data_IF_867029353207
#
_entry.id   IF_867029353207
#
_cell.length_a   1.000
_cell.length_b   1.000
_cell.length_c   1.000
_cell.angle_alpha   90.00
_cell.angle_beta   90.00
_cell.angle_gamma   90.00
#
_symmetry.space_group_name_H-M   'P 1'
#
loop_
_entity.id
_entity.type
_entity.pdbx_description
1 polymer ?
#
# COMPACT_ATOMS: atom_id res chain seq x y z
N UNK A 1 -40.10 13.72 -0.57
CA UNK A 1 -38.92 13.63 -1.10
C UNK A 1 -38.94 11.82 -0.25
N UNK A 2 -37.97 11.17 -1.63
CA UNK A 2 -37.61 10.23 -1.14
C UNK A 2 -36.20 9.82 0.48
N UNK A 3 -36.39 8.76 0.46
CA UNK A 3 -35.40 8.50 1.47
C UNK A 3 -33.92 8.30 0.75
N UNK A 4 -34.06 8.42 -0.25
CA UNK A 4 -32.73 8.24 -1.04
C UNK A 4 -32.23 9.35 -1.13
N UNK A 5 -33.52 10.07 -1.67
CA UNK A 5 -32.62 11.78 -1.62
C UNK A 5 -32.42 12.71 -0.85
N UNK A 6 -33.06 12.13 0.63
CA UNK A 6 -32.34 12.88 1.96
C UNK A 6 -31.14 12.29 2.36
N UNK A 7 -30.74 10.67 2.20
CA UNK A 7 -29.10 10.34 2.07
C UNK A 7 -28.73 11.27 1.26
N UNK A 8 -28.86 11.56 0.30
CA UNK A 8 -27.76 12.03 -0.73
C UNK A 8 -27.14 13.34 -0.55
N UNK A 9 -28.65 14.56 -0.04
CA UNK A 9 -28.74 15.56 0.77
C UNK A 9 -27.74 15.19 1.95
N UNK A 10 -27.59 14.29 2.99
CA UNK A 10 -27.08 14.61 3.99
C UNK A 10 -25.77 13.82 3.73
N UNK A 11 -25.42 13.23 2.69
CA UNK A 11 -24.06 12.68 2.27
C UNK A 11 -23.14 14.23 1.67
N UNK A 12 -23.86 15.37 0.71
CA UNK A 12 -23.59 16.57 0.32
C UNK A 12 -23.21 17.12 1.49
N UNK A 13 -23.68 17.43 2.73
CA UNK A 13 -23.60 18.29 3.81
C UNK A 13 -22.02 17.82 4.88
N UNK A 14 -21.25 16.21 4.55
CA UNK A 14 -20.42 15.85 4.96
C UNK A 14 -20.27 14.98 6.35
N UNK A 15 -22.68 14.68 6.43
CA UNK A 15 -22.43 13.73 7.69
C UNK A 15 -22.27 12.44 7.55
N UNK A 16 -21.97 11.72 8.77
CA UNK A 16 -21.44 10.32 8.56
C UNK A 16 -22.29 9.56 8.47
N UNK A 17 -22.21 8.03 7.97
CA UNK A 17 -23.32 7.02 7.38
C UNK A 17 -23.99 6.79 8.95
N UNK A 18 -23.27 6.63 9.84
CA UNK A 18 -23.87 6.52 11.30
C UNK A 18 -24.99 7.30 11.61
N UNK A 19 -24.63 8.64 11.55
CA UNK A 19 -25.49 10.02 11.63
C UNK A 19 -26.40 9.85 10.79
N UNK A 20 -26.27 9.46 9.71
CA UNK A 20 -27.49 9.46 8.24
C UNK A 20 -28.63 8.55 8.64
N UNK A 21 -27.95 7.09 9.57
CA UNK A 21 -28.59 6.06 10.13
C UNK A 21 -29.82 6.37 11.36
N UNK A 22 -29.33 7.11 12.56
CA UNK A 22 -29.98 7.64 13.45
C UNK A 22 -30.91 9.19 13.23
N UNK A 23 -30.83 9.84 11.83
CA UNK A 23 -31.36 10.50 11.30
C UNK A 23 -33.03 9.82 11.22
N UNK A 24 -32.41 9.00 10.56
CA UNK A 24 -33.34 8.67 9.47
C UNK A 24 -34.85 7.75 10.47
N UNK A 25 -33.65 6.97 11.40
CA UNK A 25 -34.67 6.22 12.40
C UNK A 25 -35.43 7.41 13.39
N UNK A 26 -35.28 8.18 13.99
CA UNK A 26 -36.29 9.69 14.13
C UNK A 26 -36.96 9.82 13.76
N UNK A 27 -36.97 9.81 11.91
CA UNK A 27 -38.03 10.17 11.06
C UNK A 27 -39.09 8.62 11.24
N UNK A 28 -38.92 7.89 11.69
CA UNK A 28 -39.48 6.49 11.95
C UNK A 28 -39.30 5.78 10.48
N UNK A 29 -38.23 5.72 9.89
CA UNK A 29 -38.01 5.58 8.73
C UNK A 29 -37.51 3.63 8.92
N UNK A 30 -37.72 2.68 8.51
CA UNK A 30 -37.53 1.19 8.81
C UNK A 30 -35.80 1.03 8.11
N UNK A 31 -35.65 0.36 9.32
CA UNK A 31 -33.81 -0.06 8.66
C UNK A 31 -33.93 -0.57 7.48
N UNK A 32 -34.74 -1.63 6.96
CA UNK A 32 -34.51 -2.07 5.84
C UNK A 32 -34.61 -0.51 4.57
N UNK A 33 -35.05 -0.02 4.93
CA UNK A 33 -35.53 1.35 3.87
C UNK A 33 -33.83 1.89 4.27
N UNK A 34 -33.66 1.93 5.37
CA UNK A 34 -32.76 2.65 5.02
C UNK A 34 -31.53 1.95 4.63
N UNK A 35 -31.08 0.82 4.47
CA UNK A 35 -30.22 0.15 4.49
C UNK A 35 -30.03 -0.17 2.50
N UNK A 36 -31.33 -0.10 1.82
CA UNK A 36 -31.74 -0.24 0.74
C UNK A 36 -31.65 0.61 0.03
N UNK A 37 -31.64 2.38 0.62
CA UNK A 37 -31.70 3.36 -0.23
C UNK A 37 -29.87 3.68 -0.13
N UNK A 38 -29.25 3.63 1.42
CA UNK A 38 -28.08 3.63 1.77
C UNK A 38 -27.36 2.86 0.06
N UNK A 39 -27.35 1.89 -0.43
CA UNK A 39 -27.01 0.69 -1.57
C UNK A 39 -27.04 1.33 -2.49
N UNK A 40 -28.47 2.25 -2.68
CA UNK A 40 -28.23 2.75 -3.64
C UNK A 40 -27.95 4.34 -3.76
N UNK A 41 -27.72 4.87 -3.23
CA UNK A 41 -26.70 6.05 -2.83
C UNK A 41 -25.35 5.46 -2.80
N UNK A 42 -24.82 4.91 -2.26
CA UNK A 42 -23.51 4.60 -2.54
C UNK A 42 -23.40 4.31 -4.05
N UNK A 43 -23.98 3.13 -4.98
CA UNK A 43 -24.08 2.61 -6.35
C UNK A 43 -23.99 4.06 -7.15
N UNK A 44 -25.71 5.38 -6.90
CA UNK A 44 -25.44 6.16 -7.26
C UNK A 44 -23.93 7.52 -7.43
N UNK A 45 -23.41 7.31 -6.37
CA UNK A 45 -21.84 8.23 -6.21
C UNK A 45 -20.66 7.35 -6.78
N UNK A 46 -20.70 6.45 -6.88
CA UNK A 46 -19.64 5.21 -7.88
C UNK A 46 -19.83 5.59 -9.12
N UNK A 47 -21.38 5.55 -9.32
CA UNK A 47 -21.37 5.86 -11.23
C UNK A 47 -21.57 7.17 -11.50
N UNK A 48 -21.69 8.42 -10.46
CA UNK A 48 -21.06 9.65 -10.33
C UNK A 48 -19.60 9.88 -10.66
N UNK A 49 -18.75 9.43 -9.96
CA UNK A 49 -17.71 9.68 -9.54
C UNK A 49 -16.58 9.30 -11.20
N UNK A 50 -17.38 7.96 -11.65
CA UNK A 50 -17.05 7.92 -13.07
C UNK A 50 -17.66 8.53 -14.03
N UNK A 51 -18.62 9.10 -14.04
CA UNK A 51 -18.69 10.07 -15.13
C UNK A 51 -17.83 11.27 -14.97
N UNK A 52 -17.56 11.55 -13.89
CA UNK A 52 -16.98 13.09 -14.14
C UNK A 52 -15.27 12.92 -14.32
N UNK A 53 -14.79 11.57 -14.37
CA UNK A 53 -13.22 11.02 -14.99
C UNK A 53 -13.59 11.15 -16.35
N UNK A 54 -14.72 10.92 -17.29
CA UNK A 54 -14.94 10.88 -18.43
C UNK A 54 -15.09 11.44 -19.45
N UNK A 55 -15.71 13.21 -18.61
CA UNK A 55 -15.50 14.17 -19.50
C UNK A 55 -14.38 14.83 -19.40
N UNK A 56 -13.02 14.03 -19.24
CA UNK A 56 -12.11 14.42 -19.21
C UNK A 56 -10.78 14.00 -20.44
N UNK A 57 -11.66 13.29 -21.32
CA UNK A 57 -10.61 12.53 -21.94
C UNK A 57 -11.16 13.26 -23.11
N UNK A 58 -10.95 14.01 -23.81
CA UNK A 58 -10.98 14.62 -25.14
C UNK A 58 -10.92 13.92 -26.30
N UNK A 59 -11.88 13.39 -27.20
CA UNK A 59 -11.63 12.57 -28.60
C UNK A 59 -10.25 12.70 -29.14
N UNK A 60 -9.53 12.00 -29.20
CA UNK A 60 -8.11 11.94 -29.92
C UNK A 60 -9.04 12.13 -31.31
N UNK A 61 -8.80 12.79 -31.80
CA UNK A 61 -9.66 13.13 -33.19
C UNK A 61 -7.89 12.23 -33.62
N UNK A 62 -8.19 11.26 -34.44
CA UNK A 62 -7.51 10.23 -35.56
C UNK A 62 -7.23 11.21 -36.37
N UNK A 63 -5.84 11.72 -36.35
CA UNK A 63 -4.97 12.38 -37.00
C UNK A 63 -4.91 11.73 -38.57
N UNK A 64 -5.73 12.14 -39.69
CA UNK A 64 -5.49 11.76 -40.82
C UNK A 64 -3.72 11.82 -41.40
N UNK A 65 -3.72 10.43 -42.28
CA UNK A 65 -2.25 9.68 -42.47
C UNK A 65 -2.04 10.93 -43.65
N UNK A 66 -0.98 11.73 -43.51
CA UNK A 66 -0.26 12.49 -44.30
C UNK A 66 0.71 11.64 -45.30
N UNK A 67 0.22 11.35 -46.14
CA UNK A 67 0.73 10.55 -47.98
C UNK A 67 2.22 11.01 -47.72
N UNK A 68 3.56 10.40 -47.14
CA UNK A 68 4.68 10.45 -47.22
C UNK A 68 5.30 9.62 -48.21
N UNK A 69 5.17 10.94 -49.79
CA UNK A 69 5.67 9.74 -51.12
C UNK A 69 7.11 10.10 -51.29
N UNK A 70 7.89 9.75 -50.65
CA UNK A 70 9.59 9.35 -50.50
C UNK A 70 9.97 8.49 -51.51
N UNK A 71 10.09 8.31 -53.07
CA UNK A 71 10.40 7.38 -54.08
C UNK A 71 12.52 7.57 -53.10
N UNK A 72 12.46 6.17 -52.84
CA UNK A 72 13.90 5.99 -53.09
C UNK A 72 14.06 4.45 -53.50
N UNK A 73 14.36 4.16 -54.24
CA UNK A 73 14.98 3.07 -54.88
C UNK A 73 15.93 2.12 -53.95
N UNK A 74 16.12 0.84 -53.65
CA UNK A 74 17.21 0.32 -53.31
C UNK A 74 16.79 -0.99 -53.65
N UNK A 75 17.46 -1.86 -54.82
CA UNK A 75 17.16 -3.44 -54.48
C UNK A 75 18.32 -4.14 -54.07
N UNK A 76 18.35 -4.94 -53.58
CA UNK A 76 18.67 -6.16 -52.70
C UNK A 76 18.25 -7.07 -52.38
N UNK A 77 17.71 -8.23 -52.54
CA UNK A 77 18.00 -9.66 -53.60
C UNK A 77 19.10 -10.06 -52.41
N UNK A 78 18.74 -11.15 -51.70
CA UNK A 78 19.17 -12.41 -50.84
C UNK A 78 18.72 -12.64 -49.76
N UNK A 79 17.95 -13.37 -48.87
CA UNK A 79 17.83 -14.57 -49.18
C UNK A 79 19.04 -15.50 -48.38
N UNK A 80 18.86 -15.89 -47.60
CA UNK A 80 20.08 -17.01 -46.53
C UNK A 80 19.32 -17.09 -45.15
N UNK A 81 19.16 -17.97 -44.98
CA UNK A 81 19.00 -18.73 -43.56
C UNK A 81 18.91 -18.66 -42.03
N UNK A 82 17.79 -19.39 -41.65
CA UNK A 82 17.46 -18.92 -40.52
C UNK A 82 18.28 -20.34 -39.54
N UNK A 83 19.48 -19.36 -38.71
CA UNK A 83 20.53 -20.39 -38.10
C UNK A 83 20.12 -19.17 -36.55
N UNK A 84 19.47 -19.96 -35.62
CA UNK A 84 19.76 -19.77 -34.32
C UNK A 84 21.21 -19.44 -33.61
N UNK A 85 20.59 -18.75 -32.40
CA UNK A 85 21.61 -18.32 -31.54
C UNK A 85 22.12 -16.33 -31.87
N UNK A 86 21.41 -15.60 -31.08
CA UNK A 86 22.03 -14.46 -30.51
C UNK A 86 21.02 -14.12 -29.20
N UNK A 87 21.87 -14.98 -27.95
CA UNK A 87 21.66 -14.13 -27.08
C UNK A 87 22.18 -12.83 -26.81
N UNK A 88 21.73 -11.28 -27.34
CA UNK A 88 22.36 -10.41 -26.35
C UNK A 88 21.31 -9.70 -25.92
N UNK A 89 21.44 -9.37 -24.29
CA UNK A 89 20.47 -8.40 -23.68
C UNK A 89 19.91 -7.00 -24.91
N UNK A 90 18.66 -6.29 -24.49
CA UNK A 90 18.73 -5.09 -25.11
C UNK A 90 20.01 -4.16 -24.52
N UNK A 91 20.17 -3.37 -25.40
CA UNK A 91 20.65 -1.99 -24.79
C UNK A 91 20.16 -0.76 -23.51
N UNK A 92 20.34 -1.31 -22.64
CA UNK A 92 19.36 -0.14 -21.76
C UNK A 92 19.60 1.46 -22.11
N UNK A 93 18.28 1.66 -22.68
CA UNK A 93 18.68 3.41 -22.91
C UNK A 93 18.26 3.75 -21.95
N UNK A 94 19.05 4.66 -21.01
CA UNK A 94 19.07 5.09 -20.10
C UNK A 94 18.54 6.75 -20.97
N UNK A 95 17.62 7.64 -20.75
CA UNK A 95 17.05 8.82 -21.35
C UNK A 95 16.42 9.01 -20.05
N UNK A 96 16.44 9.96 -18.68
CA UNK A 96 15.42 10.80 -17.85
C UNK A 96 16.30 12.20 -18.06
N UNK A 97 15.37 13.35 -18.84
CA UNK A 97 15.88 14.34 -19.01
C UNK A 97 16.30 15.66 -17.70
N UNK A 98 17.57 15.79 -18.02
CA UNK A 98 18.00 16.93 -17.03
C UNK A 98 16.61 18.00 -17.15
N UNK A 99 16.03 18.38 -16.49
CA UNK A 99 15.52 19.76 -16.67
C UNK A 99 14.68 20.09 -15.08
N UNK A 100 15.05 20.38 -14.27
CA UNK A 100 14.38 20.70 -12.90
C UNK A 100 15.47 21.11 -11.76
N UNK A 101 16.70 21.73 -12.36
CA UNK A 101 17.55 22.81 -11.54
C UNK A 101 16.23 24.06 -10.55
N UNK A 102 15.65 23.94 -9.40
CA UNK A 102 15.36 25.08 -9.28
C UNK A 102 15.93 25.72 -7.28
N UNK A 103 16.62 26.02 -7.40
CA UNK A 103 17.30 27.09 -6.61
C UNK A 103 17.50 26.30 -5.09
N UNK A 104 18.55 26.46 -4.77
CA UNK A 104 19.69 25.97 -3.37
C UNK A 104 19.74 27.42 -3.01
N UNK A 105 18.95 27.84 -1.86
CA UNK A 105 18.93 29.45 -1.28
C UNK A 105 19.95 29.18 -0.75
N UNK A 106 21.18 29.92 -1.10
CA UNK A 106 22.15 30.59 -0.60
C UNK A 106 21.66 31.58 0.46
N UNK A 107 21.92 31.20 2.35
CA UNK A 107 22.41 32.51 2.84
C UNK A 107 23.92 32.49 3.34
N UNK A 108 24.20 33.63 3.24
CA UNK A 108 25.64 33.66 3.47
C UNK A 108 25.87 34.25 4.81
N UNK A 109 27.27 33.82 5.05
CA UNK A 109 28.23 33.79 6.37
C UNK A 109 28.06 35.42 6.26
N UNK A 110 27.71 36.13 7.81
CA UNK A 110 28.09 37.05 8.22
C UNK A 110 28.76 37.34 9.39
N UNK A 111 29.53 37.92 9.81
CA UNK A 111 30.38 37.59 11.42
C UNK A 111 30.25 39.34 11.72
N UNK A 112 29.89 40.06 12.55
CA UNK A 112 30.42 40.80 13.56
C UNK A 112 29.31 40.79 14.88
N UNK A 113 30.45 40.38 15.87
CA UNK A 113 30.73 40.89 17.13
C UNK A 113 30.22 42.19 18.09
N UNK A 114 29.97 41.72 19.44
CA UNK A 114 30.23 42.39 20.21
C UNK A 114 29.20 43.65 20.72
N UNK A 115 27.98 43.51 21.11
CA UNK A 115 27.71 44.67 22.25
C UNK A 115 27.05 44.14 23.54
N UNK A 116 27.36 44.69 24.93
CA UNK A 116 26.98 44.06 26.31
C UNK A 116 25.38 45.00 26.36
N UNK A 117 24.60 44.23 26.69
CA UNK A 117 23.24 44.81 26.69
C UNK A 117 22.39 43.47 27.44
N UNK A 118 22.39 43.30 28.91
CA UNK A 118 21.59 42.83 29.59
C UNK A 118 20.16 43.64 29.39
N UNK A 119 19.10 42.87 28.64
CA UNK A 119 18.16 43.21 28.90
C UNK A 119 16.91 42.43 28.10
N UNK A 120 15.56 41.87 29.07
CA UNK A 120 14.70 41.60 28.11
C UNK A 120 14.87 40.09 26.93
N UNK A 121 15.25 39.02 27.36
CA UNK A 121 14.80 37.57 26.58
C UNK A 121 12.86 37.75 26.68
N UNK A 122 12.78 37.86 25.64
CA UNK A 122 11.40 37.07 25.11
C UNK A 122 11.24 35.98 24.74
N UNK A 123 10.81 35.22 25.57
CA UNK A 123 10.97 33.62 25.08
C UNK A 123 10.17 33.47 23.67
N UNK A 124 11.01 33.44 22.24
CA UNK A 124 10.33 32.43 20.80
C UNK A 124 9.60 31.92 21.52
N UNK A 125 8.29 31.57 20.56
CA UNK A 125 7.41 30.60 20.66
C UNK A 125 8.07 29.50 19.59
N UNK A 126 8.87 28.30 20.05
CA UNK A 126 9.18 27.33 19.69
C UNK A 126 8.36 26.25 18.62
N UNK A 127 8.57 25.91 17.08
CA UNK A 127 7.92 25.53 16.49
C UNK A 127 7.56 24.35 16.66
N UNK A 128 6.86 23.90 17.25
CA UNK A 128 6.45 22.85 18.11
C UNK A 128 6.55 21.40 16.59
N UNK A 129 6.91 20.62 17.15
CA UNK A 129 6.66 19.23 16.06
C UNK A 129 5.28 18.60 15.77
N UNK A 130 4.69 19.22 15.02
CA UNK A 130 3.75 18.38 14.32
C UNK A 130 3.41 17.17 14.50
N UNK A 131 2.76 16.78 15.64
CA UNK A 131 2.33 15.28 15.57
C UNK A 131 1.09 15.43 14.70
N UNK A 132 1.53 14.33 13.81
CA UNK A 132 0.71 13.77 12.79
C UNK A 132 -0.19 12.52 13.38
N UNK A 133 -1.79 12.37 13.73
CA UNK A 133 -2.64 11.52 14.63
C UNK A 133 -2.27 9.96 13.95
N UNK A 134 -1.89 8.91 14.15
CA UNK A 134 -1.99 8.12 13.88
C UNK A 134 -3.39 7.63 13.56
N UNK A 135 -3.81 7.46 12.13
CA UNK A 135 -4.70 6.65 11.87
C UNK A 135 -4.90 5.25 12.09
N UNK A 136 -5.74 5.54 13.77
CA UNK A 136 -6.43 4.05 13.73
C UNK A 136 -7.21 3.61 13.12
N UNK A 137 -6.09 2.56 12.24
CA UNK A 137 -6.81 1.54 11.38
C UNK A 137 -8.03 0.92 11.95
N UNK A 138 -9.60 0.94 11.67
CA UNK A 138 -10.60 0.17 12.21
C UNK A 138 -10.31 -1.46 12.41
N UNK A 139 -10.01 -1.56 13.14
CA UNK A 139 -10.38 -2.89 13.55
C UNK A 139 -11.73 -3.54 13.09
N UNK A 140 -11.49 -4.09 11.70
CA UNK A 140 -12.95 -5.28 11.18
C UNK A 140 -13.01 -5.96 12.06
N UNK A 141 -14.02 -6.25 13.26
CA UNK A 141 -14.73 -6.88 13.71
C UNK A 141 -15.33 -7.86 12.70
N UNK A 142 -14.40 -8.68 11.99
CA UNK A 142 -15.28 -10.03 11.51
C UNK A 142 -16.18 -10.54 12.17
N UNK A 143 -17.70 -10.56 12.29
CA UNK A 143 -18.43 -11.08 13.06
C UNK A 143 -18.61 -12.26 11.89
N UNK A 144 -18.10 -13.66 12.33
CA UNK A 144 -18.24 -14.70 11.84
C UNK A 144 -20.11 -14.74 12.09
N UNK A 145 -20.40 -14.78 10.51
CA UNK A 145 -22.18 -15.28 10.71
C UNK A 145 -21.60 -16.97 11.00
N UNK A 146 -22.17 -17.76 11.80
CA UNK A 146 -22.36 -19.27 11.47
C UNK A 146 -23.25 -19.87 10.92
N UNK A 147 -22.98 -20.23 9.68
CA UNK A 147 -22.99 -21.01 9.06
C UNK A 147 -24.75 -21.58 9.06
N UNK A 148 -25.92 -21.09 9.33
CA UNK A 148 -26.95 -21.92 8.96
C UNK A 148 -26.79 -23.52 8.19
N UNK A 149 -26.26 -24.08 8.90
CA UNK A 149 -25.98 -25.81 8.14
C UNK A 149 -27.79 -25.94 8.02
N UNK A 150 -28.23 -25.97 6.48
CA UNK A 150 -29.92 -26.58 5.83
C UNK A 150 -29.44 -28.15 6.38
N UNK A 151 -30.11 -28.18 7.88
CA UNK A 151 -30.41 -29.66 8.40
C UNK A 151 -31.74 -29.69 7.43
N UNK A 152 -31.78 -30.84 6.46
CA UNK A 152 -32.70 -31.29 6.05
C UNK A 152 -33.28 -32.45 7.16
N UNK A 153 -35.03 -31.73 7.00
CA UNK A 153 -35.86 -31.91 7.67
C UNK A 153 -35.96 -33.73 7.45
N UNK A 154 -35.77 -34.75 8.26
CA UNK A 154 -36.49 -35.62 8.08
C UNK A 154 -37.87 -35.91 8.50
N UNK A 155 -38.59 -36.26 7.60
CA UNK A 155 -40.10 -35.99 7.76
C UNK A 155 -40.19 -36.94 8.73
N UNK A 156 -40.97 -36.92 9.85
CA UNK A 156 -40.86 -37.76 11.70
C UNK A 156 -42.70 -38.31 10.76
N UNK A 157 -41.82 -39.98 10.53
CA UNK A 157 -42.55 -41.42 10.31
C UNK A 157 -43.44 -41.11 11.81
N UNK A 158 -44.90 -40.58 11.21
CA UNK A 158 -45.94 -40.46 12.00
C UNK A 158 -46.57 -41.90 12.06
N UNK A 159 -45.58 -42.73 13.05
CA UNK A 159 -46.40 -43.62 13.36
C UNK A 159 -47.75 -43.44 14.31
N UNK A 160 -49.21 -43.76 13.88
CA UNK A 160 -50.37 -43.62 14.26
C UNK A 160 -50.63 -44.89 15.34
N UNK A 161 -50.83 -44.71 16.76
CA UNK A 161 -51.36 -45.66 17.17
C UNK A 161 -52.70 -46.33 16.96
N UNK A 162 -52.51 -47.56 16.57
CA UNK A 162 -53.95 -48.13 16.96
C UNK A 162 -54.83 -48.27 17.80
N UNK A 163 -55.73 -47.75 18.09
CA UNK A 163 -56.85 -47.47 18.66
C UNK A 163 -58.32 -48.06 18.46
N UNK A 164 -57.87 -49.29 18.79
CA UNK A 164 -59.40 -50.43 18.73
C UNK A 164 -60.48 -49.41 19.36
N UNK A 165 -61.23 -49.13 18.66
CA UNK A 165 -62.55 -48.76 19.06
C UNK A 165 -63.78 -49.32 18.22
N UNK A 166 -64.09 -50.31 18.60
CA UNK A 166 -65.43 -50.83 18.28
C UNK A 166 -66.50 -49.80 18.24
N UNK A 167 -66.89 -49.72 17.34
CA UNK A 167 -68.66 -49.05 17.31
C UNK A 167 -69.10 -49.58 15.80
N UNK A 168 -70.24 -50.69 15.93
CA UNK A 168 -70.97 -51.04 15.24
C UNK A 168 -71.54 -49.65 14.95
N UNK A 169 -71.37 -49.56 13.64
CA UNK A 169 -71.80 -48.01 12.70
C UNK A 169 -72.42 -48.43 11.69
N UNK A 170 -73.89 -48.97 11.34
CA UNK A 170 -74.75 -48.86 10.02
C UNK A 170 -74.17 -48.49 9.15
N UNK A 171 -73.53 -48.81 8.12
CA UNK A 171 -73.35 -48.65 6.89
C UNK A 171 -74.38 -47.37 6.27
N UNK A 172 -73.88 -46.31 6.12
CA UNK A 172 -74.28 -45.31 5.53
C UNK A 172 -73.36 -45.18 4.32
N UNK A 173 -73.52 -45.20 2.95
CA UNK A 173 -72.80 -44.72 2.03
C UNK A 173 -72.65 -43.06 2.01
N UNK A 174 -71.32 -42.48 2.29
CA UNK A 174 -71.12 -41.15 2.43
C UNK A 174 -70.62 -40.75 0.96
N UNK A 175 -71.44 -40.10 -0.01
CA UNK A 175 -71.49 -39.56 -1.26
C UNK A 175 -69.87 -39.63 -1.09
N UNK A 176 -69.55 -40.16 -2.14
CA UNK A 176 -68.06 -40.25 -3.23
C UNK A 176 -67.54 -38.39 -2.82
N UNK A 177 -66.82 -37.71 -2.37
CA UNK A 177 -66.50 -36.47 -2.87
C UNK A 177 -65.54 -36.45 -3.82
N UNK A 178 -65.92 -35.85 -4.79
CA UNK A 178 -65.31 -35.40 -6.11
C UNK A 178 -64.75 -34.59 -6.12
N UNK A 179 -63.26 -35.66 -5.22
CA UNK A 179 -61.92 -34.43 -5.43
C UNK A 179 -60.46 -35.05 -4.74
N UNK A 180 -60.76 -36.47 -5.30
CA UNK A 180 -59.47 -37.24 -4.79
C UNK A 180 -58.95 -36.99 -6.40
N UNK A 181 -57.81 -36.15 -6.15
CA UNK A 181 -56.62 -35.18 -7.18
C UNK A 181 -56.30 -36.76 -7.41
N UNK A 182 -55.85 -37.41 -8.27
CA UNK A 182 -55.29 -38.78 -8.65
C UNK A 182 -53.68 -38.24 -8.38
N UNK A 183 -52.97 -39.42 -7.55
CA UNK A 183 -52.07 -39.29 -7.11
C UNK A 183 -50.68 -38.90 -8.26
N UNK A 184 -50.89 -39.61 -9.36
CA UNK A 184 -50.39 -39.13 -10.54
C UNK A 184 -50.34 -37.73 -11.08
N UNK A 185 -51.38 -37.13 -10.73
CA UNK A 185 -51.33 -35.40 -11.32
C UNK A 185 -50.12 -34.81 -9.78
N UNK A 186 -50.36 -35.19 -8.86
CA UNK A 186 -49.66 -34.70 -7.68
C UNK A 186 -48.33 -34.85 -7.97
N UNK A 187 -47.90 -36.25 -8.44
CA UNK A 187 -46.51 -36.29 -8.82
C UNK A 187 -46.32 -35.70 -10.16
N UNK A 188 -46.96 -36.04 -11.42
CA UNK A 188 -46.36 -34.66 -12.02
C UNK A 188 -46.13 -33.05 -12.17
N UNK A 189 -46.88 -32.63 -11.09
CA UNK A 189 -46.70 -31.37 -10.66
C UNK A 189 -45.57 -31.25 -9.65
N UNK A 190 -45.26 -32.08 -8.76
CA UNK A 190 -44.39 -32.65 -7.98
C UNK A 190 -43.04 -32.31 -8.79
N UNK A 191 -43.04 -33.08 -9.89
CA UNK A 191 -41.82 -33.43 -10.54
C UNK A 191 -41.33 -31.99 -11.55
N UNK A 192 -42.76 -31.35 -12.10
CA UNK A 192 -42.44 -30.22 -12.58
C UNK A 192 -41.73 -29.34 -12.05
N UNK A 193 -42.44 -29.04 -10.48
CA UNK A 193 -41.66 -27.96 -9.77
C UNK A 193 -40.20 -28.22 -9.03
N UNK A 194 -39.93 -29.58 -9.03
CA UNK A 194 -38.76 -29.88 -8.75
C UNK A 194 -37.61 -29.57 -10.26
N UNK A 195 -38.05 -29.95 -11.44
CA UNK A 195 -37.15 -29.33 -12.44
C UNK A 195 -37.30 -28.16 -12.55
N UNK A 196 -38.20 -27.47 -12.37
CA UNK A 196 -37.74 -25.55 -12.22
C UNK A 196 -37.27 -25.14 -11.33
N UNK A 197 -37.32 -25.78 -10.17
CA UNK A 197 -36.55 -25.43 -9.15
C UNK A 197 -34.84 -25.61 -8.74
N UNK A 198 -35.00 -27.16 -9.59
CA UNK A 198 -33.12 -27.68 -9.88
C UNK A 198 -32.43 -26.77 -11.13
N UNK A 199 -33.31 -26.12 -12.01
CA UNK A 199 -32.76 -25.34 -13.31
C UNK A 199 -32.43 -24.53 -12.58
N UNK A 200 -33.09 -23.32 -11.58
CA UNK A 200 -32.63 -22.39 -10.82
C UNK A 200 -32.05 -22.33 -9.70
N UNK A 201 -31.45 -23.62 -9.29
CA UNK A 201 -30.29 -23.69 -8.56
C UNK A 201 -29.09 -23.64 -9.19
N UNK A 202 -29.25 -24.69 -10.54
CA UNK A 202 -28.16 -24.94 -11.24
C UNK A 202 -27.50 -23.83 -12.08
N UNK A 203 -28.75 -22.64 -12.38
CA UNK A 203 -27.74 -21.29 -13.04
C UNK A 203 -27.41 -20.51 -11.77
N UNK A 204 -27.93 -20.29 -10.87
CA UNK A 204 -27.34 -19.97 -9.51
C UNK A 204 -25.84 -20.39 -9.31
N UNK A 205 -25.78 -21.68 -8.98
CA UNK A 205 -24.14 -22.61 -8.90
C UNK A 205 -23.00 -21.82 -10.25
N UNK A 206 -23.97 -21.94 -11.55
CA UNK A 206 -23.07 -21.25 -12.53
C UNK A 206 -22.83 -19.79 -12.54
N UNK A 207 -23.75 -18.77 -12.26
CA UNK A 207 -23.28 -17.67 -11.54
C UNK A 207 -22.83 -17.53 -10.49
N UNK A 208 -22.52 -17.91 -9.20
CA UNK A 208 -21.53 -18.29 -8.18
C UNK A 208 -19.72 -18.63 -8.92
N UNK A 209 -19.76 -19.74 -9.93
CA UNK A 209 -18.59 -19.59 -10.45
C UNK A 209 -18.13 -18.98 -11.17
N UNK A 210 -18.63 -18.56 -12.13
CA UNK A 210 -18.25 -16.85 -12.61
C UNK A 210 -17.69 -15.57 -11.47
N UNK A 211 -18.47 -15.73 -10.37
CA UNK A 211 -18.35 -14.40 -8.97
C UNK A 211 -16.77 -15.05 -9.03
N UNK A 212 -16.45 -16.75 -8.77
CA UNK A 212 -15.56 -17.07 -8.13
C UNK A 212 -14.22 -16.70 -9.23
N UNK A 213 -14.31 -17.25 -10.35
CA UNK A 213 -13.23 -16.91 -11.04
C UNK A 213 -12.81 -15.42 -11.30
N UNK A 214 -13.97 -14.47 -11.30
CA UNK A 214 -13.50 -12.90 -11.14
C UNK A 214 -12.96 -12.31 -10.00
N UNK A 215 -13.06 -13.32 -8.73
CA UNK A 215 -12.56 -13.03 -7.39
C UNK A 215 -11.36 -13.08 -7.47
N UNK A 216 -10.95 -14.39 -8.08
CA UNK A 216 -9.57 -15.36 -7.91
C UNK A 216 -8.69 -14.58 -8.92
N UNK A 217 -9.02 -13.88 -9.83
CA UNK A 217 -8.47 -12.88 -11.00
C UNK A 217 -7.83 -11.52 -10.19
N UNK A 218 -8.58 -11.15 -8.96
CA UNK A 218 -8.40 -9.99 -8.18
C UNK A 218 -7.94 -10.27 -7.54
N UNK A 219 -7.87 -11.49 -6.73
CA UNK A 219 -6.91 -11.68 -5.41
C UNK A 219 -5.61 -12.16 -6.24
N UNK A 220 -5.56 -12.54 -7.39
CA UNK A 220 -4.06 -12.94 -7.90
C UNK A 220 -3.59 -11.35 -8.52
N UNK A 221 -4.15 -10.69 -8.96
CA UNK A 221 -4.11 -9.08 -9.19
C UNK A 221 -3.56 -8.61 -7.54
N UNK A 222 -4.26 -8.68 -6.75
CA UNK A 222 -3.62 -7.74 -5.25
C UNK A 222 -2.21 -8.25 -4.98
N UNK A 223 -1.92 -9.90 -5.04
CA UNK A 223 -1.21 -10.70 -4.65
C UNK A 223 -0.01 -10.16 -5.31
N UNK A 224 -0.06 -9.83 -7.14
CA UNK A 224 0.95 -8.88 -7.49
C UNK A 224 1.48 -7.48 -7.21
N UNK A 225 0.17 -6.88 -6.72
CA UNK A 225 0.72 -5.11 -6.09
C UNK A 225 1.52 -5.73 -5.08
N UNK A 226 0.95 -6.53 -4.43
CA UNK A 226 1.44 -6.41 -2.55
C UNK A 226 3.15 -7.20 -3.13
N UNK A 227 3.60 -8.14 -3.93
CA UNK A 227 4.87 -8.32 -3.90
C UNK A 227 5.45 -6.85 -4.60
N UNK A 228 4.86 -6.23 -5.25
CA UNK A 228 5.75 -4.92 -5.68
C UNK A 228 5.93 -3.82 -4.81
N UNK A 229 5.15 -3.72 -3.77
CA UNK A 229 4.87 -2.53 -2.42
C UNK A 229 6.41 -3.17 -1.65
N UNK A 230 6.31 -4.87 -1.47
CA UNK A 230 7.13 -5.07 -0.63
C UNK A 230 8.62 -4.94 -1.36
N UNK A 231 9.00 -5.18 -2.67
CA UNK A 231 9.91 -4.94 -3.00
C UNK A 231 10.02 -3.32 -2.94
N UNK A 232 9.22 -2.53 -3.04
CA UNK A 232 9.70 -1.45 -3.06
C UNK A 232 10.17 -0.59 -1.83
N UNK A 233 9.20 -1.72 -0.24
CA UNK A 233 9.78 -1.46 0.86
C UNK A 233 11.53 -2.12 1.05
N UNK A 234 11.72 -2.92 0.31
CA UNK A 234 13.11 -3.41 0.83
C UNK A 234 13.85 -2.70 0.11
N UNK A 235 13.79 -2.10 -1.54
CA UNK A 235 14.91 -0.82 -2.03
C UNK A 235 14.61 0.20 -1.20
N UNK A 236 13.60 0.84 -0.65
CA UNK A 236 13.46 1.56 0.40
C UNK A 236 14.82 1.99 1.67
N UNK A 237 14.28 0.63 2.00
CA UNK A 237 15.03 0.08 3.23
C UNK A 237 16.77 0.05 2.84
N UNK A 238 17.06 -0.11 2.00
CA UNK A 238 19.01 -0.48 1.28
C UNK A 238 18.92 0.97 0.78
N UNK A 239 18.15 1.41 0.60
CA UNK A 239 18.97 2.96 -0.30
C UNK A 239 19.10 4.18 1.25
N UNK A 240 17.61 3.83 2.61
CA UNK A 240 17.83 4.56 3.99
C UNK A 240 19.59 3.87 4.56
N UNK A 241 20.09 2.58 4.45
CA UNK A 241 21.08 2.21 5.50
C UNK A 241 22.17 2.23 4.51
N UNK A 242 22.14 2.52 2.83
CA UNK A 242 23.10 3.27 2.29
C UNK A 242 23.30 4.59 2.97
N UNK A 243 22.52 5.41 2.77
CA UNK A 243 22.62 6.48 3.01
C UNK A 243 23.21 6.60 4.37
N UNK A 244 22.55 5.95 5.61
CA UNK A 244 22.68 6.33 6.60
C UNK A 244 24.56 5.97 6.66
N UNK A 245 25.02 4.61 6.02
CA UNK A 245 26.45 4.24 6.22
C UNK A 245 27.18 5.33 5.48
N UNK A 246 26.93 5.87 4.34
CA UNK A 246 27.31 6.92 3.38
C UNK A 246 28.01 8.57 4.51
N UNK A 247 26.67 8.66 5.10
CA UNK A 247 26.95 9.71 6.33
C UNK A 247 27.73 9.68 7.63
N UNK A 248 27.65 8.30 8.15
CA UNK A 248 28.72 7.81 9.24
C UNK A 248 30.01 7.77 8.29
N UNK A 249 30.57 7.61 7.30
CA UNK A 249 31.68 7.43 6.52
C UNK A 249 32.17 8.81 6.40
N UNK A 250 31.36 9.92 6.19
CA UNK A 250 31.27 11.24 5.94
C UNK A 250 31.73 11.79 7.14
N UNK A 251 31.06 11.52 8.81
CA UNK A 251 31.13 12.18 10.00
C UNK A 251 32.63 11.47 10.33
N UNK A 252 33.43 10.31 9.59
CA UNK A 252 34.35 9.77 10.54
C UNK A 252 35.37 10.47 9.54
N UNK A 253 35.32 10.72 8.64
CA UNK A 253 36.43 11.53 7.49
C UNK A 253 36.37 13.34 8.24
N UNK A 254 35.54 13.83 8.33
CA UNK A 254 35.51 14.86 8.94
C UNK A 254 35.98 15.08 10.39
N UNK A 255 35.80 13.96 11.66
CA UNK A 255 36.27 14.05 12.61
C UNK A 255 37.85 13.28 12.36
N UNK A 256 38.69 12.77 11.36
CA UNK A 256 39.96 12.99 11.31
C UNK A 256 40.36 14.27 10.35
N UNK A 257 39.71 14.48 10.03
CA UNK A 257 40.66 16.02 9.08
C UNK A 257 40.48 17.10 10.49
N UNK A 258 39.34 17.34 11.62
CA UNK A 258 39.56 17.79 12.41
C UNK A 258 40.19 17.64 13.34
N UNK A 259 40.80 15.78 14.22
CA UNK A 259 41.24 15.55 14.72
C UNK A 259 43.28 16.44 14.04
N UNK A 260 43.35 15.71 12.90
CA UNK A 260 44.82 16.70 11.87
C UNK A 260 44.95 18.10 12.34
N UNK A 261 43.88 18.85 12.05
CA UNK A 261 43.66 20.25 12.18
C UNK A 261 44.16 20.29 13.57
N UNK A 262 43.62 20.11 14.72
CA UNK A 262 43.51 20.31 15.93
C UNK A 262 45.37 19.71 16.22
N UNK A 263 45.76 18.78 15.96
CA UNK A 263 46.87 18.81 16.11
C UNK A 263 48.59 19.12 15.36
N UNK A 264 47.85 20.07 14.19
CA UNK A 264 48.41 20.63 13.14
C UNK A 264 48.67 22.14 13.83
N UNK A 265 47.31 22.79 14.67
CA UNK A 265 47.20 24.18 15.66
C UNK A 265 48.25 23.46 16.62
N UNK A 266 47.42 22.70 17.50
CA UNK A 266 48.83 22.13 18.43
C UNK A 266 49.86 22.70 18.36
N UNK A 267 50.91 22.05 17.31
CA UNK A 267 52.39 22.52 17.20
C UNK A 267 52.36 24.16 16.50
N UNK A 268 51.45 24.69 15.79
CA UNK A 268 52.02 25.70 15.07
C UNK A 268 51.87 26.89 16.64
N UNK A 269 51.00 26.39 17.50
CA UNK A 269 50.87 27.11 18.40
C UNK A 269 51.95 26.69 19.87
N UNK A 270 52.58 25.47 20.21
CA UNK A 270 53.73 25.05 20.77
C UNK A 270 54.55 25.66 20.15
N UNK A 271 55.25 25.70 18.89
CA UNK A 271 56.39 26.28 18.14
C UNK A 271 56.22 27.81 18.38
N UNK A 272 55.19 28.18 18.17
CA UNK A 272 55.11 30.41 18.39
C UNK A 272 55.19 30.15 19.49
N UNK A 273 54.94 29.49 20.71
CA UNK A 273 55.62 29.72 22.26
C UNK A 273 56.92 29.07 22.65
N UNK A 274 57.50 28.32 22.05
CA UNK A 274 58.55 27.77 22.12
C UNK A 274 59.99 28.88 21.64
N UNK A 275 59.25 29.55 20.27
CA UNK A 275 60.01 30.42 19.64
C UNK A 275 60.28 31.97 20.56
N UNK A 276 59.13 32.43 21.40
CA UNK A 276 59.21 33.58 22.46
C UNK A 276 60.21 33.06 23.81
N UNK A 277 60.72 31.80 24.20
CA UNK A 277 61.43 31.79 25.20
C UNK A 277 62.62 31.66 25.04
N UNK A 278 62.99 31.05 23.78
CA UNK A 278 64.49 30.78 23.39
C UNK A 278 65.53 32.03 22.79
N UNK A 279 64.75 33.37 22.62
CA UNK A 279 65.66 34.22 22.73
C UNK A 279 66.27 34.80 23.95
N UNK A 280 66.79 34.48 25.16
CA UNK A 280 67.24 34.86 26.05
C UNK A 280 68.66 34.08 26.48
N UNK A 281 69.23 32.98 25.65
CA UNK A 281 70.39 32.22 26.19
C UNK A 281 70.94 32.28 24.80
N UNK A 282 72.03 33.55 24.44
CA UNK A 282 73.05 33.33 23.77
C UNK A 282 74.25 33.47 25.17
N UNK A 283 74.65 32.42 25.37
CA UNK A 283 75.46 31.87 25.79
C UNK A 283 76.88 31.10 25.82
N UNK A 284 77.68 31.22 24.47
CA UNK A 284 78.88 30.58 24.23
C UNK A 284 79.04 28.72 24.22
N UNK A 285 78.93 28.39 22.91
CA UNK A 285 79.47 27.07 23.36
C UNK A 285 80.80 26.46 23.28
N UNK A 286 80.69 25.86 24.59
CA UNK A 286 82.49 25.09 25.02
C UNK A 286 81.94 23.42 24.23
N UNK A 287 82.30 23.49 23.16
CA UNK A 287 82.78 22.26 22.37
C UNK A 287 83.17 21.01 23.64
N UNK A 288 82.11 19.74 23.82
CA UNK A 288 82.06 18.38 23.81
C UNK A 288 81.83 17.79 23.01
N UNK A 289 82.62 16.74 22.45
CA UNK A 289 82.28 15.75 21.72
C UNK A 289 81.97 14.90 22.43
N UNK A 290 80.86 14.23 22.21
CA UNK A 290 80.36 12.67 22.88
C UNK A 290 80.03 11.49 22.07
N UNK A 291 80.70 11.20 21.47
CA UNK A 291 80.20 9.53 20.80
C UNK A 291 79.43 8.96 21.64
N UNK A 292 78.13 8.36 21.42
CA UNK A 292 77.31 7.20 22.14
C UNK A 292 76.33 6.65 21.11
N UNK A 293 76.58 5.80 20.21
CA UNK A 293 76.35 4.02 20.34
C UNK A 293 74.65 3.80 19.85
N UNK A 294 74.50 3.18 19.09
CA UNK A 294 73.71 2.51 18.62
C UNK A 294 72.63 2.02 19.79
N UNK A 295 70.98 2.03 19.36
CA UNK A 295 70.56 0.77 19.89
C UNK A 295 69.44 0.55 19.16
N UNK A 296 68.97 -0.55 18.08
CA UNK A 296 67.88 -0.58 17.37
C UNK A 296 67.01 -1.45 17.88
N UNK A 297 66.01 -1.06 18.03
CA UNK A 297 64.81 -2.34 19.03
C UNK A 297 63.92 -2.90 17.78
N UNK A 298 64.02 -4.23 17.77
CA UNK A 298 63.16 -5.08 16.85
C UNK A 298 61.74 -5.04 17.22
N UNK A 299 61.24 -5.12 15.84
CA UNK A 299 59.63 -5.21 15.52
C UNK A 299 59.20 -6.54 16.13
N UNK A 300 57.92 -6.22 16.76
CA UNK A 300 57.04 -7.73 17.45
C UNK A 300 56.27 -7.82 16.77
N UNK A 301 56.14 -8.90 15.47
CA UNK A 301 55.00 -8.95 14.71
C UNK A 301 54.37 -9.80 15.84
N UNK A 302 52.61 -9.16 15.82
CA UNK A 302 51.55 -9.83 16.14
C UNK A 302 50.81 -10.72 14.96
N UNK A 303 51.09 -11.93 15.01
CA UNK A 303 49.94 -12.48 13.83
C UNK A 303 48.94 -12.81 15.13
N UNK A 304 47.68 -12.57 14.42
CA UNK A 304 46.07 -12.91 14.99
C UNK A 304 45.57 -13.41 13.82
N UNK A 305 45.64 -14.94 14.51
CA UNK A 305 44.68 -15.66 13.82
C UNK A 305 43.49 -15.65 14.33
N UNK A 306 42.21 -15.37 13.06
CA UNK A 306 41.33 -15.90 13.24
C UNK A 306 40.37 -17.18 12.55
N UNK A 307 39.70 -17.54 13.46
CA UNK A 307 39.18 -18.87 13.14
C UNK A 307 37.67 -18.14 12.23
#
# INVERSE_FOLDING_TARGET
MGVLDQITDMQGRGLSESQIVNRLREQNISPREINDALGQAQIKNAISSSRNNIDQMEPSMMGSPQSNSGSNGGASSGGGDISNEDLTPPPTYSKIPAAAQRSFGRMTKEVSAADDSADDYVPQPGDQPQYYPQQAYPQSSSSYQPYQEYGYAQQPEGYYPEQNYGYDTEYQPMPQSPGVVDSDTTIEIAEQVFSEKSKEIQKNIDDLTEISTLVQSKIESFSERLKRIESTIDHLQSEILDKVGSYGSNLDSIKKEMSMMQDSFGKVVNSALDHSEHKHHSSNPVHKTTTVIHRSTPKTKKISRKR
#
